data_IF_124197690088
#
_entry.id   IF_124197690088
#
_cell.length_a   1.000
_cell.length_b   1.000
_cell.length_c   1.000
_cell.angle_alpha   90.00
_cell.angle_beta   90.00
_cell.angle_gamma   90.00
#
_symmetry.space_group_name_H-M   'P 1'
#
loop_
_entity.id
_entity.type
_entity.pdbx_description
1 polymer ?
#
# COMPACT_ATOMS: atom_id res chain seq x y z
N UNK A 1 3.53 10.46 0.51
CA UNK A 1 5.05 10.81 -0.14
C UNK A 1 5.61 9.97 1.00
N UNK A 2 6.66 8.90 0.84
CA UNK A 2 7.50 8.22 2.04
C UNK A 2 8.49 9.49 2.20
N UNK A 3 8.51 9.69 3.92
CA UNK A 3 9.42 10.66 4.03
C UNK A 3 10.57 10.33 5.14
N UNK A 4 10.53 8.68 5.86
CA UNK A 4 11.04 8.11 6.09
C UNK A 4 10.82 6.69 6.80
N UNK A 5 12.07 5.94 6.30
CA UNK A 5 12.18 4.41 6.48
C UNK A 5 13.30 4.09 7.67
N UNK A 6 13.00 3.78 9.03
CA UNK A 6 13.44 2.71 9.81
C UNK A 6 13.91 1.04 9.76
N UNK A 7 15.00 0.72 9.51
CA UNK A 7 14.70 -0.72 9.59
C UNK A 7 15.62 -0.85 10.98
N UNK A 8 15.15 -2.45 11.37
CA UNK A 8 15.89 -2.52 12.04
C UNK A 8 15.71 -4.66 12.50
N UNK A 9 17.46 -4.99 12.62
CA UNK A 9 17.87 -6.40 12.51
C UNK A 9 16.94 -7.54 11.19
N UNK A 10 17.35 -6.48 9.93
CA UNK A 10 16.52 -7.20 8.86
C UNK A 10 17.76 -7.68 7.88
N UNK A 11 17.73 -8.99 7.53
CA UNK A 11 18.63 -9.29 6.79
C UNK A 11 20.22 -9.48 7.50
N UNK A 12 21.11 -8.00 6.66
CA UNK A 12 22.48 -7.84 6.87
C UNK A 12 22.78 -6.57 7.96
N UNK A 13 21.11 -5.74 7.97
CA UNK A 13 20.86 -4.85 8.15
C UNK A 13 20.98 -5.09 9.98
N UNK A 14 21.57 -4.52 10.91
CA UNK A 14 21.91 -4.27 12.28
C UNK A 14 20.74 -3.04 12.53
N UNK A 15 21.22 -1.86 12.42
CA UNK A 15 20.06 -0.60 11.96
C UNK A 15 20.08 0.31 10.77
N UNK A 16 19.07 0.72 10.54
CA UNK A 16 19.57 1.89 9.16
C UNK A 16 18.22 2.52 9.36
N UNK A 17 18.35 3.79 9.15
CA UNK A 17 17.32 5.05 9.47
C UNK A 17 17.87 5.96 7.88
N UNK A 18 16.77 6.21 6.97
CA UNK A 18 16.70 7.20 5.78
C UNK A 18 16.00 8.18 5.30
N UNK A 19 15.66 9.20 5.52
CA UNK A 19 14.78 10.19 4.89
C UNK A 19 14.78 10.50 3.74
N UNK A 20 13.54 10.69 2.89
CA UNK A 20 13.61 10.67 1.60
C UNK A 20 13.26 12.24 1.60
N UNK A 21 13.39 12.75 0.00
CA UNK A 21 12.94 14.06 -0.29
C UNK A 21 11.74 14.20 -1.43
N UNK A 22 11.06 14.94 -1.79
CA UNK A 22 10.56 15.42 -2.68
C UNK A 22 10.98 14.71 -3.92
N UNK A 23 10.46 14.55 -5.50
CA UNK A 23 10.55 14.14 -6.67
C UNK A 23 11.82 12.84 -6.51
N UNK A 24 12.44 12.72 -6.86
CA UNK A 24 13.90 11.50 -7.47
C UNK A 24 14.77 11.80 -6.25
N UNK A 25 14.47 10.88 -6.02
CA UNK A 25 15.54 9.97 -4.73
C UNK A 25 16.28 8.75 -5.57
N UNK A 26 17.82 8.87 -5.48
CA UNK A 26 18.69 8.02 -6.08
C UNK A 26 19.24 6.97 -5.15
N UNK A 27 19.10 5.89 -4.68
CA UNK A 27 19.80 5.00 -3.80
C UNK A 27 21.37 4.02 -4.84
N UNK A 28 22.12 4.15 -4.35
CA UNK A 28 23.53 3.74 -4.87
C UNK A 28 24.40 3.27 -3.82
N UNK A 29 24.99 2.28 -4.68
CA UNK A 29 26.36 1.46 -3.37
C UNK A 29 26.96 0.25 -4.54
N UNK A 30 28.09 -0.41 -4.14
CA UNK A 30 28.66 -1.06 -4.52
C UNK A 30 28.29 -2.68 -4.95
N UNK A 31 27.34 -3.12 -3.66
CA UNK A 31 26.73 -4.59 -4.23
C UNK A 31 24.97 -4.87 -4.33
N UNK A 32 24.82 -3.95 -4.45
CA UNK A 32 23.18 -4.07 -4.40
C UNK A 32 22.72 -4.37 -3.61
N UNK A 33 23.05 -5.02 -2.33
CA UNK A 33 22.37 -5.43 -1.30
C UNK A 33 21.42 -4.32 -0.43
N UNK A 34 22.15 -3.50 -0.24
CA UNK A 34 21.57 -2.13 0.63
C UNK A 34 19.83 -1.76 0.07
N UNK A 35 20.20 -2.03 -1.48
CA UNK A 35 19.14 -1.38 -2.34
C UNK A 35 17.88 -2.42 -2.25
N UNK A 36 18.38 -3.99 -2.32
CA UNK A 36 17.38 -4.99 -2.38
C UNK A 36 16.73 -5.21 -0.94
N UNK A 37 17.65 -4.63 0.25
CA UNK A 37 17.42 -4.80 1.49
C UNK A 37 15.86 -3.83 2.30
N UNK A 38 16.33 -2.48 0.84
CA UNK A 38 15.49 -1.21 1.22
C UNK A 38 13.81 -1.71 0.41
N UNK A 39 14.06 -2.46 -0.59
CA UNK A 39 12.77 -2.93 -1.47
C UNK A 39 12.27 -4.04 -0.31
N UNK A 40 12.86 -5.00 0.22
CA UNK A 40 12.31 -5.79 0.71
C UNK A 40 11.73 -5.55 2.08
N UNK A 41 12.13 -4.34 2.84
CA UNK A 41 11.47 -3.56 3.81
C UNK A 41 10.47 -2.96 3.69
N UNK A 42 10.56 -2.00 2.33
CA UNK A 42 9.12 -1.76 1.81
C UNK A 42 7.79 -2.80 1.57
N UNK A 43 8.13 -3.53 1.15
CA UNK A 43 7.81 -4.72 0.27
C UNK A 43 7.07 -5.55 2.10
N UNK A 44 7.67 -5.63 2.84
CA UNK A 44 7.08 -6.00 4.27
C UNK A 44 5.80 -5.11 4.56
N UNK A 45 6.40 -3.60 4.33
CA UNK A 45 5.49 -2.59 5.07
C UNK A 45 3.94 -2.88 4.09
N UNK A 46 4.09 -3.41 2.70
CA UNK A 46 3.23 -3.43 1.90
C UNK A 46 2.16 -5.05 2.01
N UNK A 47 2.52 -5.31 2.95
CA UNK A 47 1.38 -7.07 3.26
C UNK A 47 2.41 -7.93 2.89
N UNK A 48 3.33 -7.82 2.19
CA UNK A 48 4.15 -8.88 1.39
C UNK A 48 4.07 -10.07 3.09
N UNK A 49 4.31 -11.48 1.87
CA UNK A 49 4.42 -12.55 3.52
C UNK A 49 5.91 -12.46 3.93
N UNK A 50 5.98 -12.09 5.53
CA UNK A 50 6.73 -12.34 6.51
C UNK A 50 7.84 -13.62 6.14
N UNK A 51 9.07 -13.75 5.93
CA UNK A 51 9.60 -14.83 5.97
C UNK A 51 11.12 -14.97 7.36
N UNK A 52 10.83 -15.50 8.24
CA UNK A 52 11.71 -16.26 8.70
C UNK A 52 13.39 -15.38 8.82
N UNK A 53 13.35 -15.80 7.45
CA UNK A 53 14.99 -15.72 6.78
C UNK A 53 15.35 -14.18 6.30
N UNK A 54 14.71 -13.34 6.53
CA UNK A 54 14.34 -11.69 6.70
C UNK A 54 15.02 -11.60 7.61
N UNK A 55 14.74 -12.13 8.95
CA UNK A 55 15.30 -11.74 10.30
C UNK A 55 16.62 -11.81 10.95
N UNK A 56 17.64 -10.87 10.62
CA UNK A 56 18.94 -11.40 11.15
C UNK A 56 19.58 -11.71 12.10
N UNK A 57 20.83 -13.23 11.09
CA UNK A 57 21.03 -14.08 12.46
C UNK A 57 21.63 -13.40 13.67
N UNK A 58 21.03 -14.48 14.74
CA UNK A 58 21.09 -14.27 16.12
C UNK A 58 19.93 -13.33 16.64
N UNK A 59 19.10 -12.86 16.16
CA UNK A 59 18.19 -11.75 15.99
C UNK A 59 16.87 -12.55 16.41
N UNK A 60 16.06 -12.31 17.48
CA UNK A 60 14.55 -13.26 17.37
C UNK A 60 13.59 -12.33 16.59
N UNK A 61 13.70 -10.96 16.23
CA UNK A 61 12.89 -10.13 15.69
C UNK A 61 13.46 -9.03 15.13
N UNK A 62 12.94 -8.91 13.58
CA UNK A 62 13.19 -7.52 12.49
C UNK A 62 11.67 -6.70 13.09
N UNK A 63 12.04 -5.18 12.96
CA UNK A 63 11.05 -4.06 12.62
C UNK A 63 11.46 -3.64 11.21
N UNK A 64 10.58 -2.45 10.68
CA UNK A 64 10.50 -1.70 9.91
C UNK A 64 9.48 -1.14 9.94
N UNK A 65 9.73 0.46 10.06
CA UNK A 65 8.68 1.36 10.22
C UNK A 65 8.74 2.08 9.17
N UNK A 66 7.94 2.76 9.17
CA UNK A 66 7.99 4.05 7.70
C UNK A 66 6.77 5.61 8.35
N UNK A 67 7.26 6.11 7.78
CA UNK A 67 6.73 7.70 7.70
C UNK A 67 6.03 8.22 6.53
N UNK A 68 4.81 8.48 6.35
CA UNK A 68 4.26 9.11 5.14
C UNK A 68 3.51 10.19 5.48
N UNK A 69 4.54 10.92 4.34
CA UNK A 69 2.93 12.25 4.07
C UNK A 69 1.82 11.74 3.51
N UNK A 70 0.58 12.09 3.91
CA UNK A 70 -0.32 11.89 3.61
C UNK A 70 -1.46 13.25 2.98
N UNK A 71 -0.71 14.36 3.37
CA UNK A 71 -1.38 15.52 2.85
C UNK A 71 -1.90 15.32 1.26
N UNK A 72 -3.33 16.30 1.88
CA UNK A 72 -4.25 16.69 0.46
C UNK A 72 -4.31 14.72 0.10
N UNK A 73 -3.86 13.97 0.72
CA UNK A 73 -4.75 12.66 0.24
C UNK A 73 -5.93 12.06 0.80
N UNK A 74 -7.03 12.57 0.51
CA UNK A 74 -8.11 12.75 0.86
C UNK A 74 -8.91 10.58 0.86
N UNK A 75 -8.61 10.05 -0.22
CA UNK A 75 -8.53 8.39 -0.05
C UNK A 75 -8.10 7.84 1.19
N UNK A 76 -7.17 8.14 1.10
CA UNK A 76 -6.27 7.49 2.52
C UNK A 76 -6.80 8.00 3.24
N UNK A 77 -6.99 9.11 4.01
CA UNK A 77 -7.88 10.12 5.66
C UNK A 77 -9.09 9.09 5.53
N UNK A 78 -10.04 9.44 4.47
CA UNK A 78 -11.08 8.53 4.75
C UNK A 78 -11.09 6.80 5.17
N UNK A 79 -10.33 6.19 4.70
CA UNK A 79 -9.90 4.52 4.60
C UNK A 79 -9.49 4.74 6.25
N UNK A 80 -8.13 5.26 6.53
CA UNK A 80 -8.15 5.40 8.07
C UNK A 80 -9.14 6.05 8.83
N UNK A 81 -9.84 7.06 8.88
CA UNK A 81 -11.13 6.96 9.60
C UNK A 81 -12.04 5.88 9.93
N UNK A 82 -12.27 5.00 8.70
CA UNK A 82 -13.53 4.19 8.65
C UNK A 82 -12.27 2.68 9.03
N UNK A 83 -11.56 2.83 9.60
CA UNK A 83 -10.72 1.48 10.32
C UNK A 83 -10.45 2.30 11.83
N UNK A 84 -10.86 3.49 11.87
CA UNK A 84 -10.73 4.17 13.82
C UNK A 84 -9.33 4.28 14.16
N UNK A 85 -8.14 4.93 12.81
CA UNK A 85 -7.52 4.98 13.09
C UNK A 85 -7.50 7.21 13.20
N UNK A 86 -7.07 7.71 13.91
CA UNK A 86 -7.13 8.89 13.92
C UNK A 86 -6.13 10.05 12.47
N UNK A 87 -6.97 10.76 12.30
CA UNK A 87 -6.69 11.81 11.10
C UNK A 87 -5.77 12.65 11.48
N UNK A 88 -4.32 12.34 11.06
CA UNK A 88 -3.93 13.46 10.48
C UNK A 88 -2.67 13.50 9.01
N UNK A 89 -1.90 14.83 9.10
CA UNK A 89 -0.92 14.98 7.64
C UNK A 89 0.03 13.83 7.82
N UNK A 90 0.41 12.89 8.83
CA UNK A 90 0.98 12.16 8.31
C UNK A 90 0.43 10.50 8.97
N UNK A 91 0.94 9.68 8.30
CA UNK A 91 0.62 8.10 8.43
C UNK A 91 1.66 7.40 8.97
N UNK A 92 1.76 6.78 10.24
CA UNK A 92 2.89 5.77 10.50
C UNK A 92 2.72 4.08 10.81
N UNK A 93 3.44 3.80 9.75
CA UNK A 93 3.06 2.44 9.34
C UNK A 93 4.54 1.35 9.99
N UNK A 94 4.34 0.39 11.12
CA UNK A 94 5.09 -0.45 11.53
C UNK A 94 4.96 -1.69 11.64
N UNK A 95 5.95 -2.77 10.68
CA UNK A 95 5.51 -4.05 10.91
C UNK A 95 6.81 -4.62 11.85
N UNK A 96 6.25 -5.47 12.94
CA UNK A 96 7.28 -6.62 13.61
C UNK A 96 7.25 -7.93 13.14
N UNK A 97 8.04 -8.66 12.56
CA UNK A 97 7.91 -9.67 12.35
C UNK A 97 9.29 -10.62 13.34
N UNK A 98 8.84 -11.72 14.09
CA UNK A 98 9.60 -12.77 14.80
C UNK A 98 9.75 -13.98 14.15
N UNK A 99 10.82 -14.85 15.12
CA UNK A 99 10.98 -15.91 14.67
C UNK A 99 10.28 -16.99 15.41
N UNK A 100 9.19 -16.28 16.58
CA UNK A 100 8.58 -17.23 16.85
C UNK A 100 7.16 -17.19 16.14
N UNK A 101 6.99 -16.21 14.98
CA UNK A 101 5.90 -16.35 14.49
C UNK A 101 4.57 -15.44 14.96
N UNK A 102 4.85 -14.50 15.97
CA UNK A 102 3.73 -13.63 16.70
C UNK A 102 4.39 -12.08 16.11
N UNK A 103 3.90 -11.74 14.72
CA UNK A 103 4.22 -10.87 14.05
C UNK A 103 3.11 -9.94 14.55
N UNK A 104 3.25 -9.04 14.25
CA UNK A 104 2.37 -7.26 14.97
C UNK A 104 2.84 -6.53 13.75
N UNK A 105 1.54 -5.57 13.88
CA UNK A 105 2.15 -4.60 12.97
C UNK A 105 1.21 -3.40 13.34
N UNK A 106 1.50 -1.97 13.40
CA UNK A 106 0.88 -0.81 13.91
C UNK A 106 0.89 0.09 12.87
N UNK A 107 -0.37 0.94 13.24
CA UNK A 107 -0.78 1.98 12.30
C UNK A 107 -0.90 3.19 13.09
N UNK A 108 0.18 4.42 12.73
CA UNK A 108 -0.33 5.56 14.04
C UNK A 108 0.04 5.31 15.42
N UNK A 109 0.45 4.00 15.39
CA UNK A 109 0.68 3.83 17.28
C UNK A 109 -0.08 2.36 17.47
N UNK A 110 -1.49 2.35 16.88
CA UNK A 110 -2.20 1.20 17.43
C UNK A 110 -2.51 0.09 16.33
N UNK A 111 -2.33 -0.87 17.05
CA UNK A 111 -2.27 -2.76 16.55
C UNK A 111 -3.45 -2.37 15.70
N UNK A 112 -2.91 -3.12 14.41
CA UNK A 112 -3.50 -3.73 13.18
C UNK A 112 -3.35 -5.08 12.27
N UNK A 113 -4.19 -4.91 11.81
CA UNK A 113 -4.16 -6.40 10.77
C UNK A 113 -3.22 -5.99 9.70
N UNK A 114 -3.18 -7.37 9.24
CA UNK A 114 -2.39 -7.07 7.81
C UNK A 114 -3.26 -7.03 6.74
N UNK A 115 -4.45 -7.22 6.84
CA UNK A 115 -5.37 -6.73 5.78
C UNK A 115 -5.44 -5.30 6.04
N UNK A 116 -5.71 -4.50 7.08
CA UNK A 116 -5.52 -3.05 6.84
C UNK A 116 -4.67 -2.60 6.34
N UNK A 117 -3.53 -3.36 6.97
CA UNK A 117 -1.94 -2.30 5.97
C UNK A 117 -1.84 -2.64 4.51
N UNK A 118 -2.47 -4.14 4.09
CA UNK A 118 -2.34 -4.26 2.70
C UNK A 118 -3.66 -3.33 2.00
N UNK A 119 -4.48 -2.97 2.50
CA UNK A 119 -5.18 -2.28 2.07
C UNK A 119 -5.15 -0.65 2.13
N UNK A 120 -4.35 -0.22 2.89
CA UNK A 120 -3.70 1.14 2.34
C UNK A 120 -2.31 1.62 1.31
N UNK A 121 -1.82 0.14 1.36
CA UNK A 121 -0.13 0.66 0.73
C UNK A 121 -0.63 0.44 -0.67
N UNK A 122 -1.58 0.06 -1.28
CA UNK A 122 -2.18 0.20 -2.34
C UNK A 122 -2.25 1.96 -2.88
N UNK A 123 -2.38 2.73 -2.09
CA UNK A 123 -2.67 4.19 -2.38
C UNK A 123 -0.97 4.72 -2.04
N UNK A 124 0.03 4.05 -1.47
CA UNK A 124 0.90 4.70 -0.93
C UNK A 124 2.23 4.53 -1.61
N UNK A 125 2.81 3.08 -2.13
CA UNK A 125 3.48 2.68 -3.00
C UNK A 125 3.28 1.92 -3.99
N UNK A 126 4.25 2.55 -4.88
CA UNK A 126 3.83 1.26 -6.03
C UNK A 126 5.49 0.97 -6.28
N UNK A 127 5.52 -0.36 -6.62
CA UNK A 127 7.05 -1.12 -6.88
C UNK A 127 7.20 -1.49 -8.09
N UNK A 128 7.80 -1.20 -9.03
CA UNK A 128 8.33 -1.39 -10.08
C UNK A 128 9.29 -2.36 -10.48
N UNK A 129 9.19 -3.61 -10.18
CA UNK A 129 10.61 -4.71 -10.37
C UNK A 129 10.34 -6.07 -10.56
N UNK A 130 11.47 -6.83 -10.75
CA UNK A 130 11.27 -8.06 -11.60
C UNK A 130 10.40 -9.13 -11.35
N UNK A 131 9.65 -8.88 -10.10
CA UNK A 131 8.64 -9.81 -9.34
C UNK A 131 7.12 -9.20 -9.10
N UNK A 132 6.06 -9.09 -9.61
CA UNK A 132 4.86 -9.13 -8.85
C UNK A 132 4.27 -7.71 -9.71
N UNK A 133 2.60 -7.91 -10.06
CA UNK A 133 1.79 -6.81 -9.98
C UNK A 133 1.99 -5.57 -10.37
N UNK A 134 1.69 -5.52 -11.43
CA UNK A 134 1.82 -4.06 -12.13
C UNK A 134 0.46 -3.43 -12.23
N UNK A 135 -0.26 -2.27 -11.57
CA UNK A 135 -1.34 -2.12 -11.70
C UNK A 135 -1.54 -1.80 -13.89
N UNK A 136 -0.71 -1.65 -13.92
CA UNK A 136 -0.72 -1.63 -15.88
C UNK A 136 -0.64 -3.12 -16.66
N UNK A 137 -0.64 -4.16 -15.75
CA UNK A 137 -1.15 -5.69 -16.23
C UNK A 137 -2.25 -5.97 -15.59
N UNK A 138 -2.67 -5.47 -14.63
CA UNK A 138 -4.06 -5.80 -14.22
C UNK A 138 -5.22 -5.57 -15.23
N UNK A 139 -5.59 -6.67 -15.55
CA UNK A 139 -7.12 -6.08 -16.64
C UNK A 139 -7.88 -5.48 -16.13
N UNK A 140 -8.48 -5.51 -14.89
CA UNK A 140 -9.64 -4.62 -14.47
C UNK A 140 -8.98 -3.28 -14.32
N UNK A 141 -7.98 -2.92 -14.31
CA UNK A 141 -7.81 -1.78 -14.65
C UNK A 141 -7.47 -1.09 -15.84
N UNK A 142 -7.47 -2.23 -16.84
CA UNK A 142 -6.54 -1.27 -18.37
C UNK A 142 -8.17 -0.67 -18.77
N UNK A 143 -9.24 -0.67 -18.42
CA UNK A 143 -10.29 0.18 -19.14
C UNK A 143 -10.27 2.04 -18.26
N UNK A 144 -9.91 1.54 -17.06
CA UNK A 144 -9.74 2.99 -16.06
C UNK A 144 -8.56 3.67 -17.37
N UNK A 145 -7.40 3.14 -17.56
CA UNK A 145 -5.93 4.23 -18.07
C UNK A 145 -6.82 3.99 -19.33
N UNK A 146 -7.59 3.79 -20.23
CA UNK A 146 -7.77 3.76 -21.69
C UNK A 146 -8.86 4.70 -21.55
N UNK A 147 -9.75 5.17 -20.28
CA UNK A 147 -10.78 5.65 -20.57
C UNK A 147 -10.29 7.42 -20.38
N UNK A 148 -9.07 6.99 -19.07
CA UNK A 148 -8.57 8.30 -18.69
C UNK A 148 -7.59 9.12 -19.70
N UNK A 149 -6.70 8.28 -20.79
CA UNK A 149 -6.42 8.52 -21.96
C UNK A 149 -6.96 9.45 -22.79
N UNK A 150 -8.08 8.95 -23.25
CA UNK A 150 -8.81 9.19 -23.86
C UNK A 150 -9.94 10.37 -23.21
N UNK A 151 -9.88 10.81 -22.20
CA UNK A 151 -10.73 12.18 -21.38
C UNK A 151 -12.32 11.60 -21.42
N UNK A 152 -12.34 10.17 -21.47
CA UNK A 152 -14.02 9.50 -21.22
C UNK A 152 -14.47 9.48 -20.23
N UNK A 153 -13.88 9.73 -18.90
CA UNK A 153 -13.81 9.47 -17.74
C UNK A 153 -15.24 9.90 -17.46
N UNK A 154 -15.61 11.30 -17.75
CA UNK A 154 -16.77 12.18 -17.33
C UNK A 154 -18.35 11.17 -18.49
N UNK A 155 -17.78 11.46 -19.46
CA UNK A 155 -18.86 9.99 -20.44
C UNK A 155 -18.92 8.97 -20.16
N UNK A 156 -18.05 8.01 -19.31
CA UNK A 156 -18.19 6.90 -18.38
C UNK A 156 -19.01 6.80 -16.96
N UNK A 157 -18.95 7.83 -16.69
CA UNK A 157 -20.02 8.23 -15.11
C UNK A 157 -21.42 8.33 -16.01
N UNK A 158 -21.37 9.36 -16.83
CA UNK A 158 -22.86 9.54 -17.40
C UNK A 158 -23.32 8.46 -17.97
N UNK A 159 -22.78 7.31 -18.83
CA UNK A 159 -23.14 6.32 -19.23
C UNK A 159 -24.14 5.04 -18.14
N UNK A 160 -22.83 5.02 -17.02
CA UNK A 160 -23.01 4.37 -15.85
C UNK A 160 -24.29 4.70 -15.54
N UNK A 161 -24.59 6.17 -14.98
CA UNK A 161 -25.75 6.57 -14.01
C UNK A 161 -27.12 5.95 -15.37
N UNK A 162 -27.14 6.33 -16.27
CA UNK A 162 -28.12 6.16 -17.05
C UNK A 162 -28.28 4.32 -17.30
N UNK A 163 -27.36 3.57 -17.39
CA UNK A 163 -27.34 2.25 -16.96
C UNK A 163 -27.99 1.83 -15.98
N UNK A 164 -27.88 2.42 -14.35
CA UNK A 164 -28.40 2.17 -13.07
C UNK A 164 -30.04 2.65 -13.19
N UNK A 165 -30.16 3.62 -13.92
CA UNK A 165 -31.56 3.83 -13.85
C UNK A 165 -32.37 2.86 -14.58
N UNK A 166 -31.96 2.05 -15.74
CA UNK A 166 -32.85 1.83 -16.70
C UNK A 166 -32.67 0.13 -15.92
N UNK A 167 -31.33 -0.33 -15.33
CA UNK A 167 -31.86 -1.86 -14.70
C UNK A 167 -32.89 -1.56 -12.94
N UNK A 168 -32.67 -0.41 -12.66
CA UNK A 168 -33.74 -0.09 -11.95
C UNK A 168 -35.23 -0.11 -12.37
N UNK A 169 -35.32 0.14 -13.52
CA UNK A 169 -36.74 0.30 -14.01
C UNK A 169 -36.89 -0.94 -14.59
N UNK A 170 -36.10 -1.78 -14.88
CA UNK A 170 -36.48 -3.19 -15.68
C UNK A 170 -36.36 -3.81 -14.32
N UNK A 171 -36.25 -3.79 -13.10
CA UNK A 171 -36.48 -4.96 -12.04
C UNK A 171 -37.64 -4.45 -11.44
N UNK A 172 -38.13 -2.64 -11.42
CA UNK A 172 -39.41 -2.71 -11.25
C UNK A 172 -40.98 -3.21 -12.06
N UNK A 173 -40.51 -3.09 -13.59
CA UNK A 173 -41.48 -3.80 -14.86
C UNK A 173 -41.41 -5.17 -14.32
N UNK A 174 -40.46 -6.16 -14.15
CA UNK A 174 -40.64 -7.51 -13.78
C UNK A 174 -41.20 -8.12 -12.50
N UNK A 175 -40.91 -6.71 -11.71
CA UNK A 175 -42.35 -6.99 -10.62
C UNK A 175 -43.05 -6.73 -10.64
N UNK A 176 -43.99 -6.39 -11.16
CA UNK A 176 -45.03 -5.56 -11.89
C UNK A 176 -46.11 -6.30 -12.74
N UNK A 177 -45.06 -7.35 -14.00
CA UNK A 177 -45.47 -8.54 -14.59
C UNK A 177 -45.58 -9.90 -13.85
N UNK A 178 -45.29 -9.25 -12.64
CA UNK A 178 -45.27 -11.46 -11.84
C UNK A 178 -46.72 -10.97 -10.67
#
# INVERSE_FOLDING_TARGET
>A
MLRELSIKNLAIIDELKTSFTEGLNVISGETGAGKSIIMGALSLLLGDRASNDLIRSAEDAATVEALFDINGKREIREKLDSMGFYQGDDLIMKRIVSRSGKNRIYINGNLATLGMLSSLSEYLVNICGQHEHQVILDTDNHIDILDEFGDLLSLRTGYSNLYNEYEALVRKLGKLEA
#
